data_IF_886316103553
#
_entry.id   IF_886316103553
#
_cell.length_a   1.000
_cell.length_b   1.000
_cell.length_c   1.000
_cell.angle_alpha   90.00
_cell.angle_beta   90.00
_cell.angle_gamma   90.00
#
_symmetry.space_group_name_H-M   'P 1'
#
loop_
_entity.id
_entity.type
_entity.pdbx_description
1 polymer ?
#
# COMPACT_ATOMS: atom_id res chain seq x y z
N UNK A 1 -20.60 5.58 12.09
CA UNK A 1 -20.19 6.99 11.46
C UNK A 1 -19.18 6.65 10.39
N UNK A 2 -19.17 7.99 9.47
CA UNK A 2 -18.22 8.23 8.75
C UNK A 2 -16.98 7.94 8.80
N UNK A 3 -15.64 7.29 7.76
CA UNK A 3 -14.83 7.49 7.56
C UNK A 3 -14.11 9.13 7.40
N UNK A 4 -12.82 9.26 8.34
CA UNK A 4 -12.20 10.75 8.23
C UNK A 4 -11.46 10.53 6.25
N UNK A 5 -11.45 11.62 6.27
CA UNK A 5 -10.96 12.29 4.36
C UNK A 5 -10.21 10.99 3.98
N UNK A 6 -8.74 10.47 4.48
CA UNK A 6 -7.69 10.12 4.21
C UNK A 6 -8.24 9.03 3.89
N UNK A 7 -8.73 7.88 5.04
CA UNK A 7 -9.29 7.11 5.53
C UNK A 7 -10.55 6.60 4.07
N UNK A 8 -11.10 7.52 3.71
CA UNK A 8 -11.45 7.22 2.39
C UNK A 8 -11.53 6.65 1.48
N UNK A 9 -10.18 7.75 1.18
CA UNK A 9 -9.82 7.41 -0.03
C UNK A 9 -8.18 6.59 -0.69
N UNK A 10 -7.78 6.10 1.06
CA UNK A 10 -6.97 4.98 0.44
C UNK A 10 -7.05 3.78 1.70
N UNK A 11 -8.04 3.26 2.38
CA UNK A 11 -8.66 2.21 3.00
C UNK A 11 -9.28 1.53 2.03
N UNK A 12 -8.99 0.62 1.57
CA UNK A 12 -9.51 -0.50 0.75
C UNK A 12 -9.78 -1.75 1.87
N UNK A 13 -10.79 -2.52 1.18
CA UNK A 13 -11.20 -3.29 1.56
C UNK A 13 -10.57 -4.88 1.10
N UNK A 14 -9.72 -5.85 1.31
CA UNK A 14 -9.12 -6.78 0.62
C UNK A 14 -9.51 -8.12 0.93
N UNK A 15 -8.60 -9.75 0.04
CA UNK A 15 -9.41 -10.57 0.39
C UNK A 15 -7.82 -11.31 0.33
N UNK A 16 -7.70 -12.25 1.22
CA UNK A 16 -6.90 -12.99 1.53
C UNK A 16 -7.06 -14.78 1.52
N UNK A 17 -6.52 -15.58 0.84
CA UNK A 17 -6.51 -16.76 0.34
C UNK A 17 -5.39 -17.39 0.27
N UNK A 18 -5.70 -19.11 0.07
CA UNK A 18 -4.34 -19.99 0.32
C UNK A 18 -4.14 -20.11 -0.98
N UNK A 19 -4.81 -19.80 -2.13
CA UNK A 19 -5.16 -20.40 -3.62
C UNK A 19 -4.97 -19.03 -4.37
N UNK A 20 -4.48 -18.70 -5.06
CA UNK A 20 -5.03 -17.60 -6.46
C UNK A 20 -6.26 -17.93 -6.91
N UNK A 21 -6.86 -18.89 -7.15
CA UNK A 21 -8.07 -19.18 -7.81
C UNK A 21 -9.08 -18.68 -7.05
N UNK A 22 -9.38 -19.01 -5.66
CA UNK A 22 -9.87 -18.96 -4.19
C UNK A 22 -10.16 -17.48 -4.68
N UNK A 23 -8.73 -16.56 -4.59
CA UNK A 23 -8.06 -15.29 -4.44
C UNK A 23 -9.32 -14.29 -5.57
N UNK A 24 -9.23 -15.01 -6.93
CA UNK A 24 -9.63 -14.23 -8.39
C UNK A 24 -11.16 -14.74 -8.01
N UNK A 25 -11.85 -15.86 -7.79
CA UNK A 25 -13.78 -15.96 -7.41
C UNK A 25 -13.77 -15.03 -6.57
N UNK A 26 -13.33 -14.67 -5.56
CA UNK A 26 -13.64 -13.78 -4.52
C UNK A 26 -13.76 -12.69 -4.50
N UNK A 27 -12.63 -12.06 -4.96
CA UNK A 27 -11.95 -10.68 -6.08
C UNK A 27 -13.13 -9.97 -6.80
N UNK A 28 -13.38 -10.84 -7.41
CA UNK A 28 -14.56 -10.86 -8.83
C UNK A 28 -16.38 -10.57 -8.48
N UNK A 29 -16.15 -10.99 -6.83
CA UNK A 29 -17.64 -11.05 -5.74
C UNK A 29 -17.56 -9.59 -5.56
N UNK A 30 -16.42 -9.12 -4.96
CA UNK A 30 -16.38 -7.91 -3.93
C UNK A 30 -16.14 -6.86 -4.62
N UNK A 31 -15.89 -6.86 -6.20
CA UNK A 31 -15.10 -5.50 -6.72
C UNK A 31 -16.57 -5.45 -7.60
N UNK A 32 -17.68 -6.20 -7.12
CA UNK A 32 -18.93 -5.37 -7.92
C UNK A 32 -19.30 -4.30 -7.55
N UNK A 33 -19.79 -3.73 -8.26
CA UNK A 33 -20.48 -1.90 -8.16
C UNK A 33 -21.45 -1.93 -6.96
N UNK A 34 -21.74 -1.62 -6.31
CA UNK A 34 -22.60 -0.90 -4.87
C UNK A 34 -22.75 0.05 -4.82
N UNK A 35 -24.13 0.44 -4.82
CA UNK A 35 -24.94 2.05 -5.43
C UNK A 35 -24.21 2.84 -4.02
N UNK A 36 -24.07 1.95 -2.83
CA UNK A 36 -24.03 2.57 -1.75
C UNK A 36 -22.26 2.88 -1.38
N UNK A 37 -21.62 2.62 -2.33
CA UNK A 37 -20.35 3.18 -2.33
C UNK A 37 -19.75 4.38 -3.42
N UNK A 38 -20.17 5.13 -2.88
CA UNK A 38 -19.46 6.63 -3.95
C UNK A 38 -18.31 6.72 -4.34
N UNK A 39 -16.83 5.67 -3.91
CA UNK A 39 -16.07 5.89 -4.03
C UNK A 39 -15.43 4.18 -5.57
N UNK A 40 -16.36 3.23 -5.10
CA UNK A 40 -16.17 2.59 -6.02
C UNK A 40 -16.08 2.62 -7.75
N UNK A 41 -15.23 2.64 -8.44
CA UNK A 41 -15.16 2.83 -9.89
C UNK A 41 -15.44 2.04 -10.65
N UNK A 42 -16.55 2.07 -11.57
CA UNK A 42 -17.14 1.48 -12.61
C UNK A 42 -16.30 0.95 -13.36
N UNK A 43 -15.49 0.12 -13.24
CA UNK A 43 -13.97 -0.72 -13.67
C UNK A 43 -14.95 -2.33 -14.12
N UNK A 44 -14.51 -3.09 -15.10
CA UNK A 44 -14.67 -4.30 -15.10
C UNK A 44 -13.29 -5.17 -14.42
N UNK A 45 -13.96 -6.16 -13.67
CA UNK A 45 -12.82 -7.04 -13.13
C UNK A 45 -11.53 -7.47 -13.62
N UNK A 46 -12.09 -7.66 -15.12
CA UNK A 46 -10.52 -8.19 -15.95
C UNK A 46 -9.78 -6.92 -17.12
N UNK A 47 -10.10 -5.44 -16.53
CA UNK A 47 -9.52 -4.46 -17.50
C UNK A 47 -9.62 -4.06 -18.60
N UNK A 48 -8.44 -4.03 -19.07
CA UNK A 48 -8.12 -4.10 -20.86
C UNK A 48 -7.05 -5.23 -20.77
N UNK A 49 -6.96 -5.29 -22.21
CA UNK A 49 -5.73 -6.36 -22.58
C UNK A 49 -4.58 -5.67 -22.46
N UNK A 50 -3.85 -6.17 -21.55
CA UNK A 50 -2.36 -5.10 -21.39
C UNK A 50 -1.12 -5.71 -22.86
N UNK A 51 -1.59 -6.86 -24.08
CA UNK A 51 -0.88 -7.26 -24.92
C UNK A 51 0.31 -8.15 -24.03
N UNK A 52 1.05 -8.79 -24.94
CA UNK A 52 2.22 -9.81 -24.76
C UNK A 52 3.48 -9.64 -25.46
N UNK A 53 4.81 -9.06 -24.52
CA UNK A 53 4.82 -10.03 -23.30
C UNK A 53 4.55 -8.53 -22.04
N UNK A 54 3.72 -9.45 -20.82
CA UNK A 54 3.72 -7.96 -20.10
C UNK A 54 5.09 -7.44 -19.43
N UNK A 55 5.19 -6.55 -19.47
CA UNK A 55 6.47 -5.99 -18.33
C UNK A 55 5.85 -5.71 -17.05
N UNK A 56 7.04 -6.20 -16.12
CA UNK A 56 7.35 -6.47 -15.04
C UNK A 56 7.85 -5.19 -14.24
N UNK A 57 7.94 -4.36 -13.67
CA UNK A 57 9.12 -3.73 -12.91
C UNK A 57 9.54 -4.29 -11.64
N UNK A 58 10.96 -4.64 -11.27
CA UNK A 58 11.45 -4.83 -10.25
C UNK A 58 12.24 -4.29 -9.62
N UNK A 59 11.62 -3.77 -8.13
CA UNK A 59 12.20 -2.97 -7.55
C UNK A 59 12.63 -3.28 -6.03
N UNK A 60 14.10 -3.14 -5.49
CA UNK A 60 14.80 -3.00 -4.43
C UNK A 60 14.48 -2.14 -3.62
N UNK A 61 14.20 -1.25 -3.53
CA UNK A 61 14.09 0.67 -2.79
C UNK A 61 13.09 0.62 -2.20
N UNK A 62 13.75 -0.03 -0.55
CA UNK A 62 13.71 -0.15 0.53
C UNK A 62 13.32 1.44 1.67
N UNK A 63 13.38 2.49 0.94
CA UNK A 63 13.58 3.19 1.55
C UNK A 63 14.56 3.81 2.60
N UNK A 64 15.63 3.42 2.24
CA UNK A 64 16.65 3.36 2.79
C UNK A 64 16.86 2.53 3.89
N UNK A 65 15.86 1.41 4.08
CA UNK A 65 16.12 0.51 5.07
C UNK A 65 16.68 -0.90 4.52
N UNK A 66 17.91 -1.25 5.78
CA UNK A 66 18.08 -2.50 5.32
C UNK A 66 17.53 -3.36 5.10
N UNK A 67 17.10 -4.70 3.67
CA UNK A 67 17.12 -5.93 3.23
C UNK A 67 17.63 -6.85 3.81
N UNK A 68 16.59 -7.82 4.25
CA UNK A 68 17.77 -9.33 4.87
C UNK A 68 17.66 -9.94 3.28
N UNK A 69 18.93 -10.54 3.42
CA UNK A 69 19.51 -11.33 2.32
C UNK A 69 18.60 -12.31 1.29
N UNK A 70 17.79 -13.18 2.61
CA UNK A 70 16.61 -13.88 2.46
C UNK A 70 15.45 -13.38 1.36
N UNK A 71 15.24 -12.08 1.85
CA UNK A 71 13.77 -11.48 0.79
C UNK A 71 14.31 -10.97 -0.20
N UNK A 72 15.83 -10.90 -0.76
CA UNK A 72 16.41 -10.76 -1.94
C UNK A 72 16.29 -11.68 -2.49
N UNK A 73 17.07 -12.82 -1.87
CA UNK A 73 16.66 -14.28 -2.96
C UNK A 73 15.37 -14.80 -3.18
N UNK A 74 14.31 -14.33 -2.71
CA UNK A 74 13.18 -14.60 -3.16
C UNK A 74 12.72 -13.56 -4.19
N UNK A 75 13.26 -12.14 -4.22
CA UNK A 75 12.43 -11.41 -4.94
C UNK A 75 13.10 -12.05 -6.61
N UNK A 76 14.31 -12.57 -6.42
CA UNK A 76 15.69 -12.90 -7.83
C UNK A 76 14.37 -14.24 -7.98
N UNK A 77 14.40 -15.00 -6.92
CA UNK A 77 13.76 -16.61 -7.43
C UNK A 77 12.17 -16.22 -8.24
N UNK A 78 11.39 -15.25 -7.83
CA UNK A 78 10.40 -14.62 -8.30
C UNK A 78 10.11 -13.51 -9.76
N UNK A 79 11.36 -13.44 -9.63
CA UNK A 79 11.62 -12.17 -10.97
C UNK A 79 12.34 -13.98 -11.97
N UNK A 80 12.70 -14.86 -11.50
CA UNK A 80 12.95 -15.58 -12.79
C UNK A 80 11.72 -16.38 -13.06
N UNK A 81 11.02 -17.47 -11.95
CA UNK A 81 9.69 -17.59 -12.82
C UNK A 81 9.06 -16.84 -13.10
N UNK A 82 8.71 -15.76 -13.26
CA UNK A 82 8.10 -14.84 -14.04
C UNK A 82 8.86 -14.61 -15.32
N UNK A 83 10.11 -14.43 -15.83
CA UNK A 83 10.56 -14.55 -16.81
C UNK A 83 9.77 -16.08 -17.71
N UNK A 84 10.23 -17.57 -17.03
CA UNK A 84 9.76 -18.49 -16.74
C UNK A 84 8.33 -18.87 -17.45
N UNK A 85 7.61 -17.89 -16.79
CA UNK A 85 5.88 -17.82 -17.42
C UNK A 85 5.76 -16.51 -18.32
N UNK A 86 7.03 -16.08 -19.03
CA UNK A 86 6.65 -15.59 -20.31
C UNK A 86 6.64 -13.81 -20.04
N UNK A 87 6.66 -12.96 -18.40
CA UNK A 87 6.75 -12.01 -18.49
C UNK A 87 7.93 -11.24 -18.92
N UNK A 88 7.91 -10.28 -19.45
CA UNK A 88 9.45 -9.07 -19.76
C UNK A 88 9.33 -8.67 -17.86
N UNK A 89 10.45 -9.10 -17.17
CA UNK A 89 11.05 -9.12 -16.27
C UNK A 89 12.13 -7.76 -16.26
N UNK A 90 12.40 -6.09 -15.76
CA UNK A 90 13.01 -5.29 -15.98
C UNK A 90 13.33 -4.99 -14.71
N UNK A 91 14.80 -4.26 -14.24
CA UNK A 91 15.06 -3.89 -12.75
C UNK A 91 14.91 -2.35 -13.20
N UNK A 92 14.49 -1.62 -12.90
CA UNK A 92 13.97 -0.20 -12.95
C UNK A 92 13.40 0.74 -11.58
N UNK A 93 14.24 2.18 -11.31
CA UNK A 93 13.56 2.93 -10.43
C UNK A 93 12.18 3.04 -10.44
N UNK A 94 11.25 2.99 -9.49
CA UNK A 94 10.14 3.61 -9.64
C UNK A 94 9.68 4.77 -8.99
N UNK A 95 8.62 5.88 -9.12
CA UNK A 95 8.58 6.35 -8.31
C UNK A 95 8.61 6.74 -7.34
N UNK A 96 8.93 7.71 -6.34
CA UNK A 96 9.43 7.61 -4.89
C UNK A 96 8.79 7.19 -4.09
N UNK A 97 8.93 5.75 -3.38
CA UNK A 97 8.63 5.63 -2.32
C UNK A 97 8.36 5.93 -1.03
N UNK A 98 9.78 6.39 -0.98
CA UNK A 98 9.81 7.05 0.38
C UNK A 98 8.83 8.27 0.87
N UNK A 99 9.18 8.91 -0.15
CA UNK A 99 8.03 10.15 -0.27
C UNK A 99 6.60 10.15 0.02
N UNK A 100 5.97 8.95 -1.06
CA UNK A 100 4.79 8.74 -1.02
C UNK A 100 4.30 8.34 0.50
N UNK A 101 5.40 7.00 1.21
CA UNK A 101 5.48 6.51 2.65
C UNK A 101 5.44 7.95 3.67
N UNK A 102 6.22 8.72 3.68
CA UNK A 102 6.06 10.04 4.87
C UNK A 102 4.89 10.88 4.43
N UNK A 103 4.47 11.49 2.91
CA UNK A 103 3.77 11.83 3.42
C UNK A 103 2.27 10.97 4.13
N UNK A 104 2.11 9.60 3.58
CA UNK A 104 0.99 9.02 4.15
C UNK A 104 1.09 9.27 5.44
N UNK A 105 2.41 8.29 5.97
CA UNK A 105 2.47 8.64 7.72
C UNK A 105 2.03 9.85 8.31
N UNK A 106 2.32 10.96 8.25
CA UNK A 106 2.05 12.53 8.01
C UNK A 106 0.66 13.03 8.45
N UNK A 107 0.40 12.34 7.07
CA UNK A 107 -1.30 12.46 6.79
C UNK A 107 -2.06 11.63 7.80
N UNK A 108 -1.75 10.78 7.70
CA UNK A 108 -2.36 9.59 8.20
C UNK A 108 -2.28 9.81 10.47
N UNK A 109 -1.44 10.24 10.88
CA UNK A 109 -0.92 10.76 12.10
C UNK A 109 -2.02 11.85 12.26
N UNK A 110 -2.06 12.95 11.51
CA UNK A 110 -3.19 14.14 11.76
C UNK A 110 -4.56 13.20 11.83
N UNK A 111 -4.86 12.51 11.09
CA UNK A 111 -6.24 12.13 10.87
C UNK A 111 -6.77 11.50 11.93
N UNK A 112 -5.32 10.66 12.81
CA UNK A 112 -5.93 9.65 13.37
C UNK A 112 -5.89 10.46 14.80
N UNK A 113 -5.26 11.20 14.91
CA UNK A 113 -5.17 12.21 16.67
C UNK A 113 -6.52 13.03 16.48
N UNK A 114 -7.12 13.19 15.45
CA UNK A 114 -8.48 13.88 15.47
C UNK A 114 -9.94 13.17 15.39
N UNK A 115 -9.54 11.98 14.78
CA UNK A 115 -10.37 10.90 14.69
C UNK A 115 -10.55 9.23 15.61
N UNK A 116 -9.59 9.21 16.12
CA UNK A 116 -8.94 7.63 16.56
C UNK A 116 -8.55 7.89 17.88
N UNK A 117 -7.72 8.50 18.47
CA UNK A 117 -6.46 8.73 19.53
C UNK A 117 -7.89 9.46 20.50
N UNK A 118 -8.17 10.43 20.53
CA UNK A 118 -9.47 10.05 21.66
C UNK A 118 -10.37 9.16 22.22
N UNK A 119 -10.52 7.94 21.27
CA UNK A 119 -11.50 6.89 21.45
C UNK A 119 -10.38 5.59 21.88
N UNK A 120 -8.82 6.27 21.85
CA UNK A 120 -7.83 5.12 22.34
C UNK A 120 -7.94 5.48 23.65
N UNK A 121 -7.50 6.81 24.23
CA UNK A 121 -7.61 7.31 25.21
C UNK A 121 -8.26 6.66 26.02
N UNK A 122 -9.45 6.86 25.92
CA UNK A 122 -11.09 6.49 26.45
C UNK A 122 -11.21 5.12 26.79
N UNK A 123 -11.58 4.22 26.17
CA UNK A 123 -11.41 2.86 25.67
C UNK A 123 -10.45 2.22 25.12
N UNK A 124 -8.86 2.45 25.25
CA UNK A 124 -8.21 1.27 24.49
C UNK A 124 -7.37 0.82 25.97
N UNK A 125 -6.88 -0.27 25.88
CA UNK A 125 -5.92 -1.11 26.88
C UNK A 125 -4.72 -0.24 26.70
N UNK A 126 -3.73 -0.57 27.62
CA UNK A 126 -3.09 -0.13 28.38
C UNK A 126 -1.54 0.07 27.17
N UNK A 127 -1.64 -1.24 27.08
CA UNK A 127 -0.87 -1.90 25.50
C UNK A 127 -1.07 -0.79 24.15
N UNK A 128 -2.23 -0.96 23.67
CA UNK A 128 -2.76 0.17 22.44
C UNK A 128 -2.48 1.35 22.60
N UNK A 129 -2.59 1.97 23.89
CA UNK A 129 -1.68 3.21 24.53
C UNK A 129 -0.66 3.71 24.49
N UNK A 130 0.23 2.35 24.87
CA UNK A 130 1.55 2.37 24.92
C UNK A 130 2.06 2.65 23.14
N UNK A 131 1.12 1.46 22.27
CA UNK A 131 1.86 1.60 20.68
C UNK A 131 1.21 2.86 20.18
N UNK A 132 0.39 3.53 20.26
CA UNK A 132 -0.09 4.94 19.62
C UNK A 132 0.75 6.35 20.48
N UNK A 133 1.17 6.03 21.61
CA UNK A 133 2.23 6.58 22.28
C UNK A 133 3.37 6.75 21.17
N UNK A 134 4.03 5.40 20.89
CA UNK A 134 5.11 5.69 20.28
C UNK A 134 4.96 5.66 18.55
N UNK A 135 3.84 5.69 17.88
CA UNK A 135 3.54 6.13 16.89
C UNK A 135 3.80 7.79 16.47
N UNK A 136 3.10 8.36 17.81
CA UNK A 136 2.95 9.68 17.38
C UNK A 136 4.08 10.43 17.78
N UNK A 137 5.06 9.74 18.72
CA UNK A 137 6.67 9.88 18.80
C UNK A 137 6.87 9.98 17.35
N UNK A 138 7.12 8.91 16.35
CA UNK A 138 8.07 8.85 15.01
C UNK A 138 7.02 9.96 14.37
N UNK A 139 5.94 9.67 14.27
CA UNK A 139 4.59 10.49 13.76
C UNK A 139 4.85 12.00 13.82
N UNK A 140 4.25 13.49 12.80
CA UNK A 140 4.34 14.74 12.69
C UNK A 140 3.23 14.81 12.48
N UNK A 141 2.36 15.20 13.42
CA UNK A 141 1.00 16.11 13.64
C UNK A 141 1.31 17.42 12.55
N UNK A 142 0.22 17.23 11.16
CA UNK A 142 0.27 18.55 10.52
C UNK A 142 -0.78 19.27 11.11
N UNK A 143 -0.45 21.06 10.88
CA UNK A 143 -1.62 22.25 10.97
C UNK A 143 -2.29 21.67 9.83
N UNK A 144 -3.38 22.43 9.65
CA UNK A 144 -4.48 22.45 8.52
C UNK A 144 -3.90 22.96 7.40
N UNK A 145 -2.96 23.94 7.29
CA UNK A 145 -2.12 24.36 5.91
C UNK A 145 -1.11 23.27 5.59
N UNK A 146 -0.26 22.57 6.02
CA UNK A 146 0.70 21.16 5.86
C UNK A 146 -0.16 20.28 6.00
N UNK A 147 -1.45 20.12 6.38
CA UNK A 147 -2.51 18.78 5.84
C UNK A 147 -3.09 18.96 4.46
N UNK A 148 -3.00 20.13 4.46
CA UNK A 148 -4.19 20.51 3.09
C UNK A 148 -3.14 20.57 1.56
N UNK A 149 -1.67 20.73 1.81
CA UNK A 149 -0.79 20.88 0.92
C UNK A 149 -0.41 19.41 0.77
N UNK A 150 -0.01 18.32 2.05
CA UNK A 150 0.34 17.27 1.50
C UNK A 150 -0.24 16.03 0.76
N UNK A 151 -2.22 16.72 1.12
CA UNK A 151 -3.26 15.51 0.84
C UNK A 151 -3.11 16.32 -0.81
N UNK A 152 -2.64 17.52 -0.97
CA UNK A 152 -3.07 17.85 -2.11
C UNK A 152 -1.70 17.26 -3.29
N UNK A 153 -0.20 16.72 -2.62
CA UNK A 153 0.44 16.33 -3.70
C UNK A 153 0.00 14.97 -3.78
N UNK A 154 -0.56 14.61 -3.31
CA UNK A 154 -0.79 12.96 -3.38
C UNK A 154 -1.38 12.53 -4.92
N UNK A 155 -2.38 13.64 -5.18
CA UNK A 155 -2.10 13.73 -6.61
C UNK A 155 -1.60 13.49 -8.26
N UNK A 156 0.13 14.35 -7.33
CA UNK A 156 1.03 14.49 -8.26
C UNK A 156 1.78 13.20 -8.23
N UNK A 157 1.83 12.55 -6.94
CA UNK A 157 2.49 10.97 -6.75
C UNK A 157 1.46 10.13 -7.44
N UNK A 158 0.46 10.24 -7.45
CA UNK A 158 -0.88 9.18 -7.81
C UNK A 158 -0.72 9.44 -10.02
N UNK A 159 -0.57 10.29 -10.33
CA UNK A 159 0.05 10.91 -11.54
C UNK A 159 0.99 10.18 -12.26
N UNK A 160 2.25 10.35 -11.19
CA UNK A 160 3.93 9.94 -11.70
C UNK A 160 3.46 8.22 -11.75
N UNK A 161 2.72 7.84 -10.66
CA UNK A 161 2.30 6.24 -10.46
C UNK A 161 1.35 5.56 -12.01
N UNK A 162 0.43 6.50 -11.97
CA UNK A 162 -0.20 5.85 -13.02
C UNK A 162 0.43 6.47 -14.64
N UNK A 163 1.47 7.66 -14.72
CA UNK A 163 2.27 6.96 -16.51
C UNK A 163 3.44 5.95 -15.89
N UNK A 164 3.89 5.73 -14.65
CA UNK A 164 5.31 4.31 -14.35
C UNK A 164 4.26 3.16 -14.80
N UNK A 165 3.33 3.00 -14.15
CA UNK A 165 2.32 1.61 -14.24
C UNK A 165 1.85 1.94 -15.89
N UNK A 166 1.28 3.12 -16.62
CA UNK A 166 1.09 2.51 -17.82
C UNK A 166 2.50 1.82 -18.89
N UNK A 167 3.11 1.85 -18.20
CA UNK A 167 4.69 1.58 -19.02
C UNK A 167 5.34 0.37 -18.48
N UNK A 168 4.76 -0.41 -17.06
CA UNK A 168 5.01 -1.17 -16.10
C UNK A 168 3.77 -1.42 -15.37
N UNK A 169 2.96 -2.37 -15.68
CA UNK A 169 1.35 -2.64 -15.75
C UNK A 169 1.64 -3.53 -13.85
N UNK A 170 2.21 -4.05 -13.98
CA UNK A 170 3.31 -5.28 -12.63
C UNK A 170 4.26 -4.57 -11.69
N UNK A 171 4.57 -4.34 -10.35
CA UNK A 171 5.35 -3.68 -10.21
C UNK A 171 5.87 -5.14 -9.00
N UNK A 172 6.95 -6.15 -8.79
CA UNK A 172 7.72 -6.75 -8.10
C UNK A 172 8.54 -5.96 -6.79
N UNK A 173 8.27 -6.13 -5.47
CA UNK A 173 8.92 -5.21 -4.98
C UNK A 173 8.95 -5.99 -3.42
N UNK A 174 9.38 -6.01 -2.54
CA UNK A 174 9.84 -6.69 -1.20
C UNK A 174 8.70 -6.32 -0.20
N UNK A 175 7.35 -6.97 0.45
CA UNK A 175 6.53 -6.32 0.80
C UNK A 175 7.02 -6.15 2.75
N UNK A 176 7.88 -7.09 2.81
CA UNK A 176 9.02 -6.41 4.21
C UNK A 176 9.91 -6.68 3.96
N UNK A 177 11.12 -6.27 4.84
CA UNK A 177 12.47 -5.41 4.88
C UNK A 177 12.87 -7.04 5.44
N UNK A 178 12.44 -7.78 6.76
CA UNK A 178 13.16 -8.39 7.42
C UNK A 178 12.37 -9.82 7.31
N UNK A 179 12.95 -10.73 8.45
CA UNK A 179 12.32 -12.23 8.44
C UNK A 179 11.07 -11.71 9.21
N UNK A 180 9.95 -12.88 8.97
CA UNK A 180 9.23 -13.07 9.79
C UNK A 180 9.01 -12.65 11.44
N UNK A 181 8.88 -12.06 12.13
CA UNK A 181 8.69 -12.46 13.46
C UNK A 181 8.19 -13.30 14.15
N UNK A 182 8.64 -13.67 15.05
CA UNK A 182 7.69 -14.67 15.73
C UNK A 182 7.00 -14.59 16.74
N UNK A 183 5.54 -15.06 16.68
CA UNK A 183 4.29 -14.84 17.92
C UNK A 183 4.80 -14.02 19.26
N UNK A 184 4.34 -13.77 19.39
CA UNK A 184 4.32 -11.95 20.81
C UNK A 184 6.05 -11.63 20.99
N UNK A 185 6.18 -11.42 19.46
CA UNK A 185 7.54 -10.16 19.29
C UNK A 185 7.40 -9.58 20.05
N UNK A 186 6.49 -8.68 20.01
CA UNK A 186 5.99 -7.37 20.73
C UNK A 186 6.58 -7.08 22.27
#
# INVERSE_FOLDING_TARGET
AERGPLSQVMSVQGIMSRDARDLALATEIMISPDPRDPLAPPIPWRGLDLGAPIKVAVTKDSCGYPIHEGILALIDQASDALEDAGYQVVEVETPSISEAFDAWFRTLMTEMNVGLLPLIQDYGSDEIKTTFDYFFEMGEVLDLDNFVSEFGDRTRMMREWNLFLAEYPLVLTPFYMNKLYDWDYD
#
